data_IF_423379259912
#
_entry.id   IF_423379259912
#
_cell.length_a   1.000
_cell.length_b   1.000
_cell.length_c   1.000
_cell.angle_alpha   90.00
_cell.angle_beta   90.00
_cell.angle_gamma   90.00
#
_symmetry.space_group_name_H-M   'P 1'
#
loop_
_entity.id
_entity.type
_entity.pdbx_description
1 polymer ?
#
# COMPACT_ATOMS: atom_id res chain seq x y z
N UNK A 1 19.59 -2.64 -6.11
CA UNK A 1 18.92 -2.64 -7.24
C UNK A 1 17.48 -2.30 -7.54
N UNK A 2 16.88 -1.27 -8.36
CA UNK A 2 15.35 -0.54 -8.20
C UNK A 2 14.87 -1.35 -8.93
N UNK A 3 13.52 -1.53 -8.31
CA UNK A 3 12.72 -2.32 -8.78
C UNK A 3 11.22 -1.30 -9.49
N UNK A 4 10.89 -1.62 -10.74
CA UNK A 4 10.23 -0.80 -11.14
C UNK A 4 8.76 -1.33 -11.04
N UNK A 5 7.60 -1.31 -10.08
CA UNK A 5 6.48 -1.65 -10.72
C UNK A 5 5.58 -1.33 -12.07
N UNK A 6 5.15 -2.31 -12.86
CA UNK A 6 4.98 -1.91 -14.20
C UNK A 6 3.32 -2.25 -14.22
N UNK A 7 2.34 -2.41 -15.05
CA UNK A 7 1.20 -3.28 -16.00
C UNK A 7 1.73 -2.88 -17.27
N UNK A 8 1.06 -3.95 -17.89
CA UNK A 8 0.65 -4.49 -19.24
C UNK A 8 0.08 -3.49 -19.96
N UNK A 9 0.02 -2.28 -20.77
CA UNK A 9 -1.15 -1.90 -21.31
C UNK A 9 -2.34 -2.41 -21.83
N UNK A 10 -1.86 -3.55 -22.14
CA UNK A 10 -3.07 -4.24 -23.06
C UNK A 10 -4.28 -5.14 -22.09
N UNK A 11 -3.62 -5.91 -21.43
CA UNK A 11 -4.11 -6.78 -20.04
C UNK A 11 -4.57 -6.15 -18.60
N UNK A 12 -3.74 -5.11 -18.98
CA UNK A 12 -3.35 -4.61 -17.35
C UNK A 12 -2.43 -5.38 -16.29
N UNK A 13 -2.27 -6.78 -16.73
CA UNK A 13 -1.37 -7.37 -16.21
C UNK A 13 0.09 -6.85 -15.01
N UNK A 14 -0.02 -7.35 -14.04
CA UNK A 14 1.27 -6.45 -12.99
C UNK A 14 2.76 -7.23 -13.28
N UNK A 15 3.71 -6.38 -13.72
CA UNK A 15 4.81 -6.90 -13.99
C UNK A 15 6.08 -6.20 -12.76
N UNK A 16 7.01 -6.62 -12.28
CA UNK A 16 8.44 -5.93 -12.17
C UNK A 16 9.40 -6.15 -12.90
N UNK A 17 9.79 -4.53 -12.94
CA UNK A 17 10.89 -4.65 -13.96
C UNK A 17 12.54 -4.10 -13.16
N UNK A 18 13.34 -4.34 -13.94
CA UNK A 18 14.59 -3.85 -13.18
C UNK A 18 15.10 -2.43 -14.00
N UNK A 19 14.71 -2.24 -14.66
CA UNK A 19 14.78 -1.11 -15.08
C UNK A 19 13.33 0.00 -15.68
N UNK A 20 13.00 0.74 -16.15
CA UNK A 20 11.45 1.64 -16.89
C UNK A 20 11.43 1.27 -17.79
N UNK A 21 10.40 0.86 -18.62
CA UNK A 21 10.06 0.18 -19.48
C UNK A 21 10.71 1.05 -20.75
N UNK A 22 10.93 2.66 -20.71
CA UNK A 22 11.51 3.34 -21.87
C UNK A 22 13.05 2.88 -22.24
N UNK A 23 13.88 2.19 -21.14
CA UNK A 23 15.08 1.79 -21.05
C UNK A 23 15.19 0.35 -21.55
N UNK A 24 14.71 -0.30 -22.18
CA UNK A 24 14.94 -1.31 -22.50
C UNK A 24 14.85 -0.88 -24.19
N UNK A 25 16.35 -1.65 -24.59
CA UNK A 25 15.70 -1.78 -26.02
C UNK A 25 15.47 -2.59 -26.52
N UNK A 26 15.04 -4.07 -25.54
CA UNK A 26 14.16 -4.84 -25.96
C UNK A 26 13.14 -4.91 -24.79
N UNK A 27 11.72 -4.70 -24.42
CA UNK A 27 11.00 -5.15 -23.75
C UNK A 27 10.63 -6.36 -22.87
N UNK A 28 10.84 -6.72 -21.94
CA UNK A 28 9.90 -8.36 -21.65
C UNK A 28 8.58 -8.52 -22.32
N UNK A 29 8.41 -9.54 -22.36
CA UNK A 29 7.17 -10.06 -23.10
C UNK A 29 6.23 -10.02 -21.43
N UNK A 30 5.04 -9.37 -21.83
CA UNK A 30 3.75 -9.72 -20.54
C UNK A 30 3.18 -11.14 -20.65
N UNK A 31 3.87 -11.76 -19.25
CA UNK A 31 3.56 -12.89 -18.71
C UNK A 31 1.69 -13.27 -18.91
N UNK A 32 1.14 -12.71 -19.75
CA UNK A 32 -0.22 -13.00 -19.53
C UNK A 32 -0.61 -13.08 -21.22
N UNK A 33 -0.25 -12.29 -22.25
CA UNK A 33 -0.67 -11.57 -23.37
C UNK A 33 0.56 -11.59 -24.45
N UNK A 34 1.73 -11.71 -23.48
CA UNK A 34 3.02 -11.80 -24.90
C UNK A 34 3.20 -10.96 -25.10
N UNK A 35 2.04 -9.51 -25.15
CA UNK A 35 2.87 -8.05 -25.89
C UNK A 35 3.76 -7.58 -25.05
N UNK A 36 4.62 -6.43 -25.31
CA UNK A 36 5.93 -5.64 -24.69
C UNK A 36 5.87 -4.14 -24.41
N UNK A 37 4.75 -4.47 -23.90
CA UNK A 37 4.18 -2.82 -23.73
C UNK A 37 3.17 -2.63 -22.51
N UNK A 38 4.26 -1.57 -21.90
CA UNK A 38 4.20 -1.32 -19.94
C UNK A 38 4.43 -0.18 -19.79
N UNK A 39 3.22 -0.09 -18.60
CA UNK A 39 2.88 1.39 -18.60
C UNK A 39 3.72 1.69 -16.85
N UNK A 40 4.53 2.16 -16.44
CA UNK A 40 4.49 2.30 -14.76
C UNK A 40 3.49 2.39 -14.10
N UNK A 41 3.62 1.44 -13.22
CA UNK A 41 2.06 1.96 -12.20
C UNK A 41 2.44 2.84 -10.89
N UNK A 42 2.02 4.02 -11.00
CA UNK A 42 2.39 5.28 -10.41
C UNK A 42 2.22 4.96 -8.69
N UNK A 43 1.16 4.08 -8.57
CA UNK A 43 0.37 3.64 -7.23
C UNK A 43 1.20 3.18 -6.59
N UNK A 44 1.53 1.80 -7.11
CA UNK A 44 2.78 0.87 -6.54
C UNK A 44 3.91 1.67 -6.49
N UNK A 45 4.67 2.45 -6.80
CA UNK A 45 5.75 2.91 -7.12
C UNK A 45 5.64 3.62 -5.98
N UNK A 46 4.63 4.58 -5.67
CA UNK A 46 4.65 5.36 -4.58
C UNK A 46 4.55 4.75 -3.25
N UNK A 47 3.71 3.46 -3.14
CA UNK A 47 3.72 2.82 -2.27
C UNK A 47 5.05 2.19 -1.72
N UNK A 48 5.45 3.06 -0.54
CA UNK A 48 6.39 1.87 0.59
C UNK A 48 5.98 1.18 1.32
N UNK A 49 5.33 -0.32 0.90
CA UNK A 49 4.52 -1.30 1.87
C UNK A 49 5.19 -1.66 2.61
N UNK A 50 7.23 -1.37 3.22
CA UNK A 50 7.67 -1.55 4.38
C UNK A 50 7.34 -0.85 5.57
N UNK A 51 7.48 0.45 4.91
CA UNK A 51 7.16 1.57 6.32
C UNK A 51 5.99 1.76 6.26
N UNK A 52 4.83 1.04 5.50
CA UNK A 52 3.31 1.06 6.20
C UNK A 52 2.87 -0.51 6.48
N UNK A 53 4.42 -1.72 6.92
CA UNK A 53 3.67 -2.01 7.98
C UNK A 53 3.53 -2.37 10.17
N UNK A 54 2.51 -2.04 10.68
CA UNK A 54 2.85 -1.85 12.06
C UNK A 54 2.40 -3.06 12.99
N UNK A 55 3.04 -2.89 14.31
CA UNK A 55 2.84 -4.16 15.27
C UNK A 55 2.15 -3.39 16.55
N UNK A 56 1.71 -1.91 16.63
CA UNK A 56 0.88 -1.50 17.68
C UNK A 56 -0.29 -2.24 17.79
N UNK A 57 -0.73 -1.61 19.67
CA UNK A 57 -1.69 -2.92 20.09
C UNK A 57 -3.00 -2.29 19.78
N UNK A 58 -3.22 -1.74 18.62
CA UNK A 58 -4.13 -1.36 17.83
C UNK A 58 -5.18 -3.01 17.79
N UNK A 59 -4.30 -3.50 17.04
CA UNK A 59 -4.85 -5.10 16.46
C UNK A 59 -3.41 -5.86 17.06
N UNK A 60 -4.24 -7.32 17.45
CA UNK A 60 -3.32 -8.39 17.73
C UNK A 60 -2.73 -8.93 16.50
N UNK A 61 -2.56 -8.30 15.02
CA UNK A 61 -1.61 -8.97 14.07
C UNK A 61 -0.98 -7.96 13.14
N UNK A 62 -0.38 -8.24 12.56
CA UNK A 62 0.51 -7.06 12.09
C UNK A 62 -0.28 -6.68 11.00
N UNK A 63 -0.34 -5.31 10.90
CA UNK A 63 -1.58 -4.42 10.03
C UNK A 63 -0.87 -2.90 9.65
N UNK A 64 -1.27 -2.39 8.39
CA UNK A 64 -0.76 -1.22 8.00
C UNK A 64 -0.98 0.19 8.68
N UNK A 65 -0.16 0.67 8.69
CA UNK A 65 -0.28 2.43 9.27
C UNK A 65 -1.22 2.70 8.75
N UNK A 66 -2.11 3.70 9.68
CA UNK A 66 -3.13 4.58 9.51
C UNK A 66 -4.55 3.32 8.89
N UNK A 67 -4.44 2.39 9.26
CA UNK A 67 -5.67 1.29 9.07
C UNK A 67 -6.39 2.02 10.86
N UNK A 68 -8.01 1.37 10.74
CA UNK A 68 -8.96 2.37 11.22
C UNK A 68 -8.31 1.92 12.68
N UNK A 69 -8.27 0.85 13.23
CA UNK A 69 -7.34 0.93 14.72
C UNK A 69 -6.03 1.43 14.92
N UNK A 70 -5.21 1.71 14.04
CA UNK A 70 -3.99 1.92 14.04
C UNK A 70 -3.84 2.96 14.95
N UNK A 71 -2.62 3.11 16.43
CA UNK A 71 -1.84 4.17 16.70
C UNK A 71 -1.11 5.60 15.95
N UNK A 72 -1.04 4.67 14.66
CA UNK A 72 0.34 5.61 13.77
C UNK A 72 -0.62 5.86 12.66
N UNK A 73 -1.08 7.36 12.31
CA UNK A 73 -1.12 7.86 10.86
C UNK A 73 -0.38 7.21 9.60
N UNK A 74 -0.67 7.41 8.29
CA UNK A 74 -0.09 7.04 7.20
C UNK A 74 1.47 7.52 7.02
N UNK A 75 1.94 8.95 7.59
CA UNK A 75 3.03 9.77 7.74
C UNK A 75 4.05 9.45 8.65
N UNK A 76 3.29 8.68 9.76
CA UNK A 76 4.17 8.83 11.01
C UNK A 76 4.30 8.86 12.20
N UNK A 77 3.02 9.86 12.29
CA UNK A 77 2.68 10.67 13.59
C UNK A 77 1.58 9.56 14.40
N UNK A 78 1.35 10.06 15.47
CA UNK A 78 0.56 9.42 16.86
C UNK A 78 -0.79 9.89 16.07
N UNK A 79 -1.25 8.99 16.44
CA UNK A 79 -3.07 8.92 17.34
C UNK A 79 -3.16 8.83 18.33
N UNK A 80 -4.18 9.68 19.11
CA UNK A 80 -5.13 9.33 20.40
C UNK A 80 -6.53 8.88 20.13
N UNK A 81 -6.67 8.28 20.90
CA UNK A 81 -8.40 7.96 21.35
C UNK A 81 -8.77 9.69 21.37
N UNK A 82 -9.83 9.95 20.87
CA UNK A 82 -10.71 11.15 20.43
C UNK A 82 -10.08 11.99 19.29
N UNK A 83 -9.01 11.30 18.61
CA UNK A 83 -8.29 12.37 17.47
C UNK A 83 -9.69 11.85 16.14
N UNK A 84 -10.02 12.68 15.16
CA UNK A 84 -11.14 12.31 14.60
C UNK A 84 -10.79 11.64 13.08
N UNK A 85 -9.44 10.92 13.15
CA UNK A 85 -8.74 10.14 12.34
C UNK A 85 -8.66 8.85 13.22
N UNK A 86 -9.31 8.65 13.90
CA UNK A 86 -8.92 7.51 14.94
C UNK A 86 -10.31 6.75 15.06
N UNK A 87 -10.64 5.39 14.90
CA UNK A 87 -11.70 4.97 15.28
C UNK A 87 -11.16 4.27 16.69
N UNK A 88 -12.08 4.71 17.33
CA UNK A 88 -12.01 3.85 19.14
C UNK A 88 -12.63 2.68 18.45
N UNK A 89 -11.76 1.46 19.26
CA UNK A 89 -12.80 0.13 19.52
C UNK A 89 -13.17 -0.17 20.41
N UNK A 90 -13.36 0.68 21.56
CA UNK A 90 -14.05 0.40 22.42
C UNK A 90 -14.89 1.70 22.86
N UNK A 91 -15.92 1.55 22.90
CA UNK A 91 -17.11 2.53 22.97
C UNK A 91 -16.66 2.90 24.63
N UNK A 92 -16.78 4.34 24.83
CA UNK A 92 -16.54 5.43 26.08
C UNK A 92 -18.00 4.27 26.82
N UNK A 93 -18.02 4.44 27.84
CA UNK A 93 -18.58 3.35 28.86
C UNK A 93 -20.28 4.08 28.83
N UNK A 94 -20.27 5.44 28.83
CA UNK A 94 -21.74 5.71 28.38
C UNK A 94 -22.30 5.54 27.14
N UNK A 95 -21.89 4.54 26.37
CA UNK A 95 -22.81 4.56 24.81
C UNK A 95 -23.29 3.02 25.07
N UNK A 96 -23.30 2.44 26.61
CA UNK A 96 -24.08 0.96 26.68
C UNK A 96 -25.31 1.50 27.37
N UNK A 97 -25.83 2.81 27.89
CA UNK A 97 -26.76 2.79 28.41
C UNK A 97 -27.89 3.75 28.45
N UNK A 98 -28.28 3.00 27.04
CA UNK A 98 -29.78 3.11 26.45
C UNK A 98 -30.34 1.71 25.67
#
# INVERSE_FOLDING_TARGET
MARFHCRCRHCEGRRVLKKPPPEYIRQPQCNVCGRRDFRIDAWMQKRNTRLMACTCAGYWFWHRRGSLYCWHRADGSIRSPGDPDFADRNPLPDAVAA
#
